data_IF_711792128345
#
_entry.id   IF_711792128345
#
_cell.length_a   1.000
_cell.length_b   1.000
_cell.length_c   1.000
_cell.angle_alpha   90.00
_cell.angle_beta   90.00
_cell.angle_gamma   90.00
#
_symmetry.space_group_name_H-M   'P 1'
#
loop_
_entity.id
_entity.type
_entity.pdbx_description
1 polymer ?
#
# COMPACT_ATOMS: atom_id res chain seq x y z
N UNK A 1 53.01 3.90 2.07
CA UNK A 1 52.21 2.66 2.56
C UNK A 1 52.39 1.34 1.70
N UNK A 2 52.50 0.06 2.30
CA UNK A 2 52.61 -1.30 1.68
C UNK A 2 51.26 -1.74 0.76
N UNK A 3 51.44 -1.97 -0.56
CA UNK A 3 50.71 -2.41 -1.68
C UNK A 3 49.74 -3.53 -0.92
N UNK A 4 49.92 -3.80 0.38
CA UNK A 4 49.04 -5.45 0.57
C UNK A 4 47.69 -4.39 1.34
N UNK A 5 48.34 -2.89 1.86
CA UNK A 5 46.90 -2.05 2.47
C UNK A 5 46.35 -1.32 1.59
N UNK A 6 47.36 -0.98 0.51
CA UNK A 6 45.91 -0.56 -0.41
C UNK A 6 45.22 -1.82 -1.14
N UNK A 7 45.87 -3.05 -1.03
CA UNK A 7 44.71 -3.84 -2.03
C UNK A 7 43.65 -3.91 -1.13
N UNK A 8 44.01 -4.18 0.21
CA UNK A 8 42.91 -4.73 1.69
C UNK A 8 41.76 -2.83 1.05
N UNK A 9 42.30 -2.16 1.28
CA UNK A 9 41.35 -0.74 1.14
C UNK A 9 40.61 -0.84 -0.36
N UNK A 10 40.89 -1.46 -1.24
CA UNK A 10 40.30 -1.80 -2.94
C UNK A 10 39.21 -2.76 -1.87
N UNK A 11 39.51 -3.69 -1.77
CA UNK A 11 38.81 -4.69 -1.41
C UNK A 11 37.90 -4.36 -0.59
N UNK A 12 37.96 -3.23 0.15
CA UNK A 12 36.36 -2.97 1.62
C UNK A 12 35.19 -1.95 0.67
N UNK A 13 36.36 -1.19 0.07
CA UNK A 13 35.82 0.06 -1.08
C UNK A 13 34.89 -0.46 -2.59
N UNK A 14 35.21 -2.12 -2.41
CA UNK A 14 34.68 -2.57 -3.52
C UNK A 14 33.15 -3.43 -2.39
N UNK A 15 33.33 -3.66 -1.36
CA UNK A 15 32.41 -4.64 -0.81
C UNK A 15 31.61 -3.51 -0.55
N UNK A 16 31.45 -2.29 -0.20
CA UNK A 16 30.57 -0.91 0.09
C UNK A 16 30.26 -0.64 -0.90
N UNK A 17 30.71 -0.52 -2.49
CA UNK A 17 29.61 -0.35 -3.27
C UNK A 17 28.83 -1.68 -3.69
N UNK A 18 29.20 -3.06 -3.54
CA UNK A 18 28.45 -3.70 -3.80
C UNK A 18 27.38 -3.89 -2.91
N UNK A 19 27.44 -3.53 -1.31
CA UNK A 19 26.37 -3.24 -0.25
C UNK A 19 25.34 -1.98 -0.71
N UNK A 20 26.18 -0.44 -1.07
CA UNK A 20 25.19 0.17 -1.44
C UNK A 20 24.39 0.07 -2.68
N UNK A 21 24.57 -0.89 -3.55
CA UNK A 21 24.12 -1.11 -4.54
C UNK A 21 23.02 -2.03 -4.23
N UNK A 22 22.86 -2.60 -3.41
CA UNK A 22 21.50 -3.89 -2.87
C UNK A 22 21.03 -2.76 -2.26
N UNK A 23 21.30 -2.07 -1.09
CA UNK A 23 20.04 -1.46 -0.33
C UNK A 23 19.54 -0.46 -1.52
N UNK A 24 20.35 0.44 -3.03
CA UNK A 24 19.20 0.82 -3.41
C UNK A 24 18.47 -0.12 -4.47
N UNK A 25 18.77 -0.99 -4.47
CA UNK A 25 17.52 -2.19 -5.38
C UNK A 25 16.44 -2.41 -4.31
N UNK A 26 16.64 -2.83 -2.94
CA UNK A 26 15.86 -2.86 -1.88
C UNK A 26 14.86 -1.60 -1.56
N UNK A 27 15.48 -0.44 -1.58
CA UNK A 27 14.69 0.99 -1.40
C UNK A 27 14.10 1.21 -3.07
N UNK A 28 14.33 0.90 -3.62
CA UNK A 28 13.66 0.56 -5.10
C UNK A 28 12.62 -0.27 -5.07
N UNK A 29 12.42 -1.40 -4.67
CA UNK A 29 11.28 -2.42 -4.21
C UNK A 29 10.46 -2.23 -3.33
N UNK A 30 11.23 -1.18 -1.65
CA UNK A 30 9.89 -0.97 -0.95
C UNK A 30 9.12 0.23 -1.39
N UNK A 31 9.69 1.37 -2.43
CA UNK A 31 8.79 2.07 -3.07
C UNK A 31 7.81 1.85 -3.80
N UNK A 32 7.88 0.38 -4.80
CA UNK A 32 6.89 0.00 -5.72
C UNK A 32 5.81 -0.82 -4.80
N UNK A 33 5.90 -1.00 -3.69
CA UNK A 33 5.52 -1.91 -2.57
C UNK A 33 4.78 -0.84 -1.97
N UNK A 34 4.93 0.20 -1.84
CA UNK A 34 4.17 1.49 -0.97
C UNK A 34 3.18 1.99 -1.52
N UNK A 35 3.53 1.90 -3.04
CA UNK A 35 2.77 2.28 -4.23
C UNK A 35 1.81 1.22 -4.38
N UNK A 36 1.50 0.32 -4.53
CA UNK A 36 1.28 -1.07 -4.76
C UNK A 36 -0.33 -0.89 -2.75
N UNK A 37 0.69 -0.79 -2.45
CA UNK A 37 -0.33 -0.48 -0.84
C UNK A 37 -1.13 0.49 -1.20
N UNK A 38 -1.05 1.80 -1.46
CA UNK A 38 -1.58 3.07 -1.65
C UNK A 38 -2.96 2.22 -2.49
N UNK A 39 -2.46 2.01 -3.97
CA UNK A 39 -3.48 1.38 -5.14
C UNK A 39 -4.44 0.40 -3.82
N UNK A 40 -4.63 -0.74 -3.23
CA UNK A 40 -5.39 -0.94 -2.62
C UNK A 40 -5.52 -0.30 -1.83
N UNK A 41 -5.38 0.37 -1.18
CA UNK A 41 -6.05 1.55 -0.19
C UNK A 41 -6.95 1.93 -0.63
N UNK A 42 -6.65 2.90 -1.99
CA UNK A 42 -7.59 3.45 -2.68
C UNK A 42 -9.32 2.49 -3.51
N UNK A 43 -9.05 1.49 -3.86
CA UNK A 43 -10.01 0.29 -3.96
C UNK A 43 -10.67 0.21 -2.56
N UNK A 44 -10.09 -0.18 -1.52
CA UNK A 44 -11.09 -0.44 -0.51
C UNK A 44 -11.59 0.93 -0.19
N UNK A 45 -11.47 2.22 -0.04
CA UNK A 45 -12.08 3.06 0.22
C UNK A 45 -13.04 3.44 -0.94
N UNK A 46 -12.89 3.02 -2.03
CA UNK A 46 -14.14 3.30 -3.21
C UNK A 46 -15.34 2.57 -2.92
N UNK A 47 -15.18 0.67 -2.72
CA UNK A 47 -15.28 0.09 -2.49
C UNK A 47 -16.13 0.04 -1.07
N UNK A 48 -15.84 1.02 0.24
CA UNK A 48 -16.75 1.17 1.18
C UNK A 48 -17.62 2.30 0.89
N UNK A 49 -17.07 3.16 -0.08
CA UNK A 49 -18.17 3.91 -1.00
C UNK A 49 -19.80 3.92 -1.43
N UNK A 50 -19.34 2.89 -2.01
CA UNK A 50 -20.30 2.08 -2.78
C UNK A 50 -21.24 1.27 -1.95
N UNK A 51 -21.00 0.40 -1.28
CA UNK A 51 -21.06 -0.34 -0.01
C UNK A 51 -22.18 0.28 0.86
N UNK A 52 -21.53 2.10 1.02
CA UNK A 52 -22.08 2.54 2.03
C UNK A 52 -23.83 3.49 1.38
N UNK A 53 -23.21 3.65 -0.63
CA UNK A 53 -24.54 3.85 -1.00
C UNK A 53 -25.48 2.82 -1.30
N UNK A 54 -25.54 1.48 -1.27
CA UNK A 54 -26.26 0.27 -1.48
C UNK A 54 -26.83 0.07 -0.03
N UNK A 55 -26.04 0.24 0.98
CA UNK A 55 -26.79 0.03 1.98
C UNK A 55 -27.98 1.59 2.46
N UNK A 56 -27.33 2.81 1.88
CA UNK A 56 -28.75 3.68 2.30
C UNK A 56 -29.58 3.73 0.99
N UNK A 57 -29.89 2.91 0.13
CA UNK A 57 -30.83 2.91 -0.90
C UNK A 57 -31.34 1.72 -0.31
N UNK A 58 -31.27 0.62 0.37
CA UNK A 58 -31.31 -0.28 1.34
C UNK A 58 -32.56 0.25 1.88
N UNK A 59 -32.13 1.20 2.97
CA UNK A 59 -32.54 1.60 4.22
C UNK A 59 -33.88 2.76 3.50
N UNK A 60 -33.52 3.35 2.63
CA UNK A 60 -35.00 4.10 1.65
C UNK A 60 -36.16 2.91 0.99
N UNK A 61 -35.39 2.16 0.71
CA UNK A 61 -36.28 0.24 0.14
C UNK A 61 -37.19 0.20 1.75
N UNK A 62 -36.25 -0.44 2.33
CA UNK A 62 -37.03 -0.59 3.34
C UNK A 62 -37.85 0.27 4.43
N UNK A 63 -37.81 1.79 4.46
CA UNK A 63 -38.99 2.98 4.92
C UNK A 63 -39.96 2.91 4.15
N UNK A 64 -39.99 2.45 2.43
CA UNK A 64 -41.12 2.70 1.91
C UNK A 64 -42.13 1.47 2.25
N UNK A 65 -41.49 -0.14 2.42
CA UNK A 65 -42.09 -1.15 2.49
C UNK A 65 -42.57 -0.79 3.96
N UNK A 66 -42.08 -0.55 5.53
CA UNK A 66 -42.70 -0.12 6.59
C UNK A 66 -44.01 0.69 6.31
N UNK A 67 -44.05 1.57 5.37
CA UNK A 67 -44.86 2.96 5.30
C UNK A 67 -45.84 2.45 4.18
N UNK A 68 -45.89 1.33 3.47
CA UNK A 68 -47.12 0.20 2.72
C UNK A 68 -47.48 -0.57 3.66
N UNK A 69 -47.07 -0.87 4.35
CA UNK A 69 -47.63 -2.11 5.83
C UNK A 69 -48.01 -1.22 6.90
N UNK A 70 -48.01 0.12 7.31
CA UNK A 70 -48.60 0.43 8.38
C UNK A 70 -47.47 0.40 9.95
N UNK A 71 -45.97 -0.06 9.69
CA UNK A 71 -45.15 -0.88 10.07
C UNK A 71 -44.41 0.26 10.59
N UNK A 72 -45.07 1.40 10.22
CA UNK A 72 -43.93 2.66 10.97
C UNK A 72 -44.63 3.53 12.24
N UNK A 73 -44.56 3.97 13.13
CA UNK A 73 -44.91 5.05 14.17
C UNK A 73 -45.17 5.91 13.66
#
# INVERSE_FOLDING_TARGET
>A
MNDKVENLILEHLRIVRADMSSMKEEMSGMRSEMLIIRQHMAGLLGGQTLHDAEVAGLKVRLDRIEKRLDLAE
#
